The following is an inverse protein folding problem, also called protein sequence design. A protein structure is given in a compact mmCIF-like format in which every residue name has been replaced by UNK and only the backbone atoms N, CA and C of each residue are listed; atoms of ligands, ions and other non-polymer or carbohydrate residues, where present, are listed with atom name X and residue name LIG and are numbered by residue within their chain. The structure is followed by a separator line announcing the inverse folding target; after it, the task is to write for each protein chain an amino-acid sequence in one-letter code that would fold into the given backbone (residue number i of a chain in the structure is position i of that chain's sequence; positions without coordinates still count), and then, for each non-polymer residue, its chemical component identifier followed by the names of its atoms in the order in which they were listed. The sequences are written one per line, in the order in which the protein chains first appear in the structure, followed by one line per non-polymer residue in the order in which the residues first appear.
data_IF_699080006603
#
_entry.id   IF_699080006603
#
_cell.length_a   1.000
_cell.length_b   1.000
_cell.length_c   1.000
_cell.angle_alpha   90.00
_cell.angle_beta   90.00
_cell.angle_gamma   90.00
#
_symmetry.space_group_name_H-M   'P 1'
#
loop_
_entity.id
_entity.type
_entity.pdbx_description
1 polymer ?
#
# COMPACT_ATOMS: atom_id res chain seq x y z
N UNK A 1 -11.74 17.63 13.92
CA UNK A 1 -10.75 17.03 13.05
C UNK A 1 -11.22 15.75 12.69
N UNK A 2 -11.28 15.29 11.65
CA UNK A 2 -11.74 14.38 11.05
C UNK A 2 -10.82 13.06 11.20
N UNK A 3 -11.03 11.64 11.19
CA UNK A 3 -9.83 10.73 11.24
C UNK A 3 -9.49 10.69 9.74
N UNK A 4 -10.01 11.20 8.68
CA UNK A 4 -9.20 11.17 7.37
C UNK A 4 -8.47 12.19 7.46
N UNK A 5 -8.28 13.26 8.24
CA UNK A 5 -7.46 14.46 8.33
C UNK A 5 -6.33 14.05 9.53
N UNK A 6 -6.70 13.21 10.17
CA UNK A 6 -5.49 12.84 11.12
C UNK A 6 -4.44 12.14 10.49
N UNK A 7 -5.00 11.09 9.67
CA UNK A 7 -4.31 10.49 8.39
C UNK A 7 -3.58 10.24 7.66
N UNK A 8 -4.44 12.11 7.05
CA UNK A 8 -3.65 12.99 5.80
C UNK A 8 -2.61 13.61 6.44
N UNK A 9 -2.55 14.65 7.62
CA UNK A 9 -1.27 15.10 8.37
C UNK A 9 -0.28 14.09 8.84
N UNK A 10 -0.71 13.13 8.72
CA UNK A 10 0.09 12.20 9.38
C UNK A 10 1.25 11.65 8.25
N UNK A 11 0.91 11.36 6.91
CA UNK A 11 1.18 11.12 5.51
C UNK A 11 2.69 12.21 5.37
N UNK A 12 1.92 13.46 5.35
CA UNK A 12 2.39 14.76 5.07
C UNK A 12 3.38 15.19 6.11
N UNK A 13 3.37 15.30 7.09
CA UNK A 13 3.90 16.04 8.35
C UNK A 13 4.61 14.72 9.32
N UNK A 14 6.03 14.40 9.61
CA UNK A 14 6.67 13.95 10.21
C UNK A 14 5.94 14.26 11.96
N UNK A 15 5.92 13.83 12.95
CA UNK A 15 5.74 13.89 14.37
C UNK A 15 6.34 15.14 14.46
N UNK A 16 7.11 15.69 13.94
CA UNK A 16 8.46 17.09 14.25
C UNK A 16 7.72 18.18 13.23
N UNK A 17 6.76 18.06 12.55
CA UNK A 17 6.33 19.32 11.56
C UNK A 17 7.06 19.81 9.85
N UNK A 18 8.08 18.19 10.17
CA UNK A 18 9.26 18.42 8.98
C UNK A 18 8.33 17.78 7.84
N UNK A 19 8.45 18.29 6.48
CA UNK A 19 8.17 17.62 5.30
C UNK A 19 8.69 16.20 5.45
N UNK A 20 7.67 14.91 5.35
CA UNK A 20 8.36 13.24 5.13
C UNK A 20 9.11 13.65 4.06
N UNK A 21 10.63 13.92 4.31
CA UNK A 21 11.66 13.66 3.38
C UNK A 21 11.67 12.27 2.92
N UNK A 22 11.28 11.57 1.39
CA UNK A 22 10.71 10.18 1.16
C UNK A 22 12.53 9.24 1.48
N UNK A 23 12.87 8.61 2.43
CA UNK A 23 13.46 7.82 3.06
C UNK A 23 14.05 6.84 1.69
N UNK A 24 15.31 6.24 1.73
CA UNK A 24 15.42 5.57 0.51
C UNK A 24 15.09 4.30 -0.19
N UNK A 25 14.28 3.98 1.85
CA UNK A 25 13.17 2.61 1.48
C UNK A 25 11.80 2.67 0.68
N UNK A 26 11.08 4.28 1.16
CA UNK A 26 9.78 4.77 0.42
C UNK A 26 10.33 4.76 -1.28
N UNK A 27 11.51 5.31 -1.16
CA UNK A 27 11.85 5.33 -2.98
C UNK A 27 11.94 4.42 -3.59
N UNK A 28 12.25 3.39 -3.25
CA UNK A 28 12.09 1.68 -3.57
C UNK A 28 10.68 1.30 -3.71
N UNK A 29 10.25 1.47 -2.76
CA UNK A 29 8.92 0.80 -2.72
C UNK A 29 8.14 1.36 -3.60
N UNK A 30 8.29 3.12 -4.12
CA UNK A 30 7.90 3.74 -5.14
C UNK A 30 8.03 3.35 -6.54
N UNK A 31 9.11 3.61 -6.70
CA UNK A 31 10.03 2.57 -8.01
C UNK A 31 8.97 1.38 -8.54
N UNK A 32 9.08 0.21 -7.46
CA UNK A 32 8.16 -0.95 -7.76
C UNK A 32 6.61 -0.15 -7.67
N UNK A 33 6.14 0.04 -7.04
CA UNK A 33 4.75 0.44 -6.83
C UNK A 33 4.13 1.30 -8.31
N UNK A 34 4.42 2.12 -8.66
CA UNK A 34 4.51 3.20 -10.03
C UNK A 34 4.40 2.45 -11.23
N UNK A 35 4.05 1.33 -11.05
CA UNK A 35 3.21 0.50 -12.39
C UNK A 35 2.28 0.58 -12.51
N UNK A 36 1.51 1.22 -11.36
CA UNK A 36 0.57 1.63 -11.32
C UNK A 36 -0.37 2.77 -11.61
N UNK A 37 -1.83 3.08 -11.70
CA UNK A 37 -2.24 4.17 -11.99
C UNK A 37 -1.91 5.38 -10.89
N UNK A 38 -1.23 6.54 -11.06
CA UNK A 38 -0.61 7.33 -9.93
C UNK A 38 -2.58 8.50 -9.59
N UNK A 39 -2.59 7.89 -8.01
CA UNK A 39 -3.81 8.63 -7.43
C UNK A 39 -3.31 10.33 -6.78
N UNK A 40 -2.51 10.59 -7.00
CA UNK A 40 -2.49 11.96 -6.27
C UNK A 40 -3.16 13.37 -7.03
N UNK A 41 -3.74 13.22 -8.46
CA UNK A 41 -5.06 13.91 -8.76
C UNK A 41 -5.87 14.15 -7.55
N UNK A 42 -6.23 13.06 -7.01
CA UNK A 42 -7.22 12.40 -5.90
C UNK A 42 -6.93 12.59 -4.48
N UNK A 43 -5.61 13.57 -4.42
CA UNK A 43 -5.20 13.36 -3.10
C UNK A 43 -4.89 12.48 -2.54
N UNK A 44 -4.61 11.24 -3.19
CA UNK A 44 -3.69 10.53 -2.67
C UNK A 44 -2.49 9.89 -3.14
N UNK A 45 -1.48 9.56 -2.10
CA UNK A 45 0.07 9.99 -2.65
C UNK A 45 0.57 8.58 -2.65
N UNK A 46 -0.58 7.30 -3.72
CA UNK A 46 -0.14 6.25 -3.76
C UNK A 46 -0.59 6.14 -5.24
N UNK A 47 0.08 4.65 -5.59
CA UNK A 47 -0.53 4.03 -6.94
C UNK A 47 -1.85 3.22 -6.72
N UNK A 48 -2.33 2.71 -7.94
CA UNK A 48 -3.44 1.67 -8.17
C UNK A 48 -3.01 1.00 -9.11
N UNK A 49 -3.22 -0.11 -8.34
CA UNK A 49 -2.18 -1.07 -9.20
C UNK A 49 -3.67 -2.51 -9.70
N UNK A 50 -3.45 -2.82 -10.84
CA UNK A 50 -4.00 -4.23 -11.42
C UNK A 50 -3.87 -5.53 -10.50
N UNK A 51 -4.70 -6.44 -10.03
CA UNK A 51 -4.18 -7.76 -9.41
C UNK A 51 -2.91 -8.40 -10.02
N UNK A 52 -2.54 -8.16 -11.48
CA UNK A 52 -1.48 -8.49 -12.24
C UNK A 52 -0.58 -7.44 -11.53
N UNK A 53 -0.26 -6.50 -11.64
CA UNK A 53 0.47 -5.53 -11.24
C UNK A 53 0.64 -5.38 -9.69
N UNK A 54 -0.16 -5.38 -9.13
CA UNK A 54 0.01 -6.13 -7.95
C UNK A 54 0.90 -7.07 -7.12
N UNK A 55 0.54 -8.37 -7.49
CA UNK A 55 1.31 -9.68 -7.83
C UNK A 55 2.71 -9.92 -8.24
N UNK A 56 2.55 -9.25 -9.25
CA UNK A 56 4.16 -8.63 -9.47
C UNK A 56 5.10 -7.69 -8.41
N UNK A 57 4.30 -6.66 -8.11
CA UNK A 57 4.95 -6.20 -6.76
C UNK A 57 5.30 -6.55 -5.91
N UNK A 58 4.80 -7.66 -5.07
CA UNK A 58 5.18 -8.59 -4.05
C UNK A 58 6.13 -8.58 -4.30
N UNK A 59 6.45 -9.88 -6.05
CA UNK A 59 7.74 -10.45 -5.74
C UNK A 59 8.87 -9.69 -5.65
N UNK A 60 8.76 -8.37 -6.21
CA UNK A 60 9.89 -7.64 -6.14
C UNK A 60 9.52 -6.62 -4.60
N UNK A 61 8.63 -6.30 -3.92
CA UNK A 61 8.69 -5.81 -2.61
C UNK A 61 9.41 -7.26 -1.40
N UNK A 62 9.08 -8.45 -2.23
CA UNK A 62 10.01 -9.50 -1.49
C UNK A 62 11.52 -9.67 -1.44
N UNK A 63 11.71 -9.14 -2.78
CA UNK A 63 13.53 -9.39 -3.12
C UNK A 63 14.07 -8.11 -2.00
N UNK A 64 13.17 -6.92 -2.03
CA UNK A 64 13.77 -5.93 -1.32
C UNK A 64 13.72 -5.94 0.05
N UNK A 65 13.36 -7.18 0.03
CA UNK A 65 12.93 -7.42 2.29
C UNK A 65 11.71 -6.31 2.69
N UNK A 66 10.75 -5.69 1.57
CA UNK A 66 10.14 -4.65 2.50
C UNK A 66 8.39 -5.31 2.59
N UNK A 67 8.40 -5.44 3.87
CA UNK A 67 6.88 -5.63 4.12
C UNK A 67 6.17 -4.65 4.25
N UNK A 68 4.61 -5.66 4.47
CA UNK A 68 3.39 -5.09 4.23
C UNK A 68 2.71 -4.71 5.54
N UNK A 69 2.20 -3.73 5.86
CA UNK A 69 1.26 -2.95 6.71
C UNK A 69 -0.27 -3.07 6.34
N UNK A 70 -0.48 -3.24 4.96
CA UNK A 70 -1.83 -3.61 4.55
C UNK A 70 -2.23 -2.73 3.30
N UNK A 71 -3.76 -2.28 2.91
CA UNK A 71 -4.07 -1.97 2.04
C UNK A 71 -5.82 -1.67 1.65
N UNK A 72 -5.77 -1.01 0.54
CA UNK A 72 -7.15 -0.53 0.07
C UNK A 72 -7.83 -1.17 -1.20
N UNK A 73 -8.91 -1.34 -1.48
CA UNK A 73 -9.12 -1.71 -2.71
C UNK A 73 -10.16 -0.44 -3.51
N UNK A 74 -10.04 0.06 -4.53
CA UNK A 74 -10.37 0.99 -5.27
C UNK A 74 -11.51 -0.02 -6.34
N UNK A 75 -12.60 0.62 -6.47
CA UNK A 75 -13.77 0.67 -7.55
C UNK A 75 -13.70 1.69 -8.41
N UNK A 76 -13.68 1.56 -10.01
CA UNK A 76 -13.50 2.23 -10.93
C UNK A 76 -15.13 2.48 -11.50
N UNK A 77 -15.34 3.53 -11.18
CA UNK A 77 -17.16 4.26 -11.60
C UNK A 77 -16.65 5.35 -13.00
N UNK A 78 -17.26 5.45 -13.66
CA UNK A 78 -17.28 6.00 -14.74
C UNK A 78 -15.63 7.11 -14.76
N UNK A 79 -14.92 6.25 -15.37
CA UNK A 79 -13.51 6.56 -14.71
C UNK A 79 -12.42 7.20 -13.75
N UNK A 80 -13.36 7.05 -12.52
CA UNK A 80 -13.28 7.69 -11.06
C UNK A 80 -12.71 6.54 -10.58
N UNK A 81 -11.72 6.37 -9.96
CA UNK A 81 -11.03 5.43 -8.66
C UNK A 81 -11.76 6.32 -7.06
N UNK A 82 -12.31 4.93 -6.74
CA UNK A 82 -12.98 5.15 -5.41
C UNK A 82 -12.65 4.09 -4.58
N UNK A 83 -12.39 4.25 -3.07
CA UNK A 83 -12.59 3.57 -2.27
C UNK A 83 -13.74 3.08 -1.95
N UNK A 84 -13.85 1.68 -1.97
CA UNK A 84 -14.99 0.66 -2.18
C UNK A 84 -14.86 0.43 -0.47
N UNK A 85 -13.97 0.90 0.49
CA UNK A 85 -14.09 0.50 1.72
C UNK A 85 -13.55 -0.82 2.30
N UNK A 86 -13.27 -1.67 0.97
CA UNK A 86 -12.78 -3.15 1.53
C UNK A 86 -10.89 -2.74 1.55
N UNK A 87 -10.35 -3.81 2.98
CA UNK A 87 -9.08 -3.24 2.80
C UNK A 87 -8.60 -4.00 3.92
N UNK A 88 -7.40 -4.51 3.83
CA UNK A 88 -6.37 -5.55 5.08
C UNK A 88 -5.75 -5.16 5.13
N UNK A 89 -5.20 -5.14 6.94
CA UNK A 89 -4.17 -4.92 7.54
C UNK A 89 -3.18 -6.25 8.00
N UNK A 90 -1.99 -6.14 8.01
CA UNK A 90 -1.05 -6.83 8.69
C UNK A 90 -0.05 -6.30 9.34
N UNK A 91 0.02 -6.13 10.73
CA UNK A 91 0.88 -5.65 12.00
C UNK A 91 1.77 -6.90 12.18
N UNK A 92 3.11 -6.12 12.75
CA UNK A 92 4.52 -6.78 13.28
C UNK A 92 3.23 -7.53 14.56
N UNK A 93 3.83 -8.38 14.48
CA UNK A 93 3.88 -9.57 15.93
C UNK A 93 4.68 -9.42 16.73
N UNK A 94 4.35 -9.11 18.40
CA UNK A 94 5.23 -9.21 19.15
C UNK A 94 6.17 -9.98 19.12
N UNK A 95 7.49 -9.81 19.02
CA UNK A 95 8.84 -10.62 19.54
C UNK A 95 8.82 -11.18 17.73
N UNK A 96 8.32 -10.42 16.58
CA UNK A 96 8.52 -10.70 15.26
C UNK A 96 9.71 -10.65 14.67
N UNK A 97 10.42 -10.98 14.42
CA UNK A 97 11.96 -11.01 13.61
C UNK A 97 11.22 -10.56 12.09
N UNK A 98 12.11 -9.49 11.81
CA UNK A 98 11.97 -8.16 10.19
C UNK A 98 11.57 -9.27 9.23
N UNK A 99 12.65 -10.31 8.94
CA UNK A 99 12.44 -11.53 8.08
C UNK A 99 11.24 -12.03 8.07
N UNK A 100 10.75 -12.68 9.53
CA UNK A 100 9.35 -13.33 9.99
C UNK A 100 8.38 -12.44 9.02
N UNK A 101 8.10 -10.92 9.24
CA UNK A 101 7.27 -9.99 9.15
C UNK A 101 7.06 -9.84 7.82
N UNK A 102 8.17 -9.73 7.22
CA UNK A 102 8.53 -9.43 5.64
C UNK A 102 7.80 -10.41 5.20
N UNK A 103 8.06 -11.84 4.95
CA UNK A 103 7.05 -12.94 4.59
C UNK A 103 6.21 -13.26 4.80
N UNK A 104 5.34 -13.04 6.05
CA UNK A 104 3.81 -12.89 6.70
C UNK A 104 3.26 -12.09 5.74
N UNK A 105 3.61 -11.19 5.97
CA UNK A 105 2.94 -9.75 5.25
C UNK A 105 3.01 -9.39 3.59
N UNK A 106 3.72 -10.43 3.19
CA UNK A 106 3.97 -10.78 1.59
C UNK A 106 2.07 -11.87 1.38
N UNK A 107 2.72 -12.75 1.70
CA UNK A 107 1.77 -13.84 1.68
C UNK A 107 0.57 -13.43 2.10
N UNK A 108 0.53 -12.79 3.17
CA UNK A 108 -1.22 -12.26 3.49
C UNK A 108 -1.86 -11.60 2.61
N UNK A 109 -1.24 -10.90 2.20
CA UNK A 109 -1.15 -9.43 0.89
C UNK A 109 -1.44 -10.11 -0.49
N UNK A 110 -0.65 -11.60 -0.53
CA UNK A 110 -0.64 -11.77 -2.05
C UNK A 110 -2.39 -12.75 -2.09
N UNK A 111 -2.61 -13.53 -0.61
CA UNK A 111 -3.61 -13.79 -0.35
C UNK A 111 -4.94 -13.39 -0.86
N UNK A 112 -4.66 -12.20 0.27
CA UNK A 112 -6.22 -11.29 -0.06
C UNK A 112 -6.21 -10.74 -1.68
N UNK A 113 -4.92 -10.54 -2.46
CA UNK A 113 -5.05 -9.88 -3.54
C UNK A 113 -5.59 -10.95 -4.56
N UNK A 114 -5.15 -12.42 -4.52
CA UNK A 114 -5.26 -13.44 -5.10
C UNK A 114 -7.25 -13.91 -4.97
N UNK A 115 -7.54 -13.90 -3.75
CA UNK A 115 -8.46 -14.30 -3.74
C UNK A 115 -10.06 -13.26 -3.50
N UNK A 116 -9.82 -12.22 -3.58
CA UNK A 116 -10.59 -10.96 -3.91
C UNK A 116 -11.68 -11.19 -4.89
N UNK A 117 -12.92 -10.80 -4.79
CA UNK A 117 -14.10 -11.34 -5.68
C UNK A 117 -14.05 -10.28 -7.06
N UNK A 118 -13.84 -9.34 -7.12
CA UNK A 118 -14.07 -8.32 -8.13
C UNK A 118 -12.82 -8.20 -8.58
N UNK A 119 -13.13 -9.07 -10.05
CA UNK A 119 -11.73 -8.85 -11.34
C UNK A 119 -11.66 -7.63 -11.55
N UNK A 120 -12.50 -6.71 -11.69
CA UNK A 120 -12.03 -5.38 -12.15
C UNK A 120 -11.56 -4.46 -11.34
N UNK A 121 -11.20 -4.49 -9.94
CA UNK A 121 -11.09 -3.85 -8.96
C UNK A 121 -9.43 -3.15 -8.65
N UNK A 122 -8.59 -2.07 -8.17
CA UNK A 122 -7.37 -1.75 -8.14
C UNK A 122 -7.03 -1.63 -6.90
N UNK A 123 -5.86 -2.03 -6.24
CA UNK A 123 -5.12 -2.03 -4.80
C UNK A 123 -4.00 -0.77 -4.60
N UNK A 124 -4.20 -0.43 -3.32
CA UNK A 124 -3.23 0.26 -3.27
C UNK A 124 -2.44 -0.76 -2.58
N UNK A 125 -1.12 -0.51 -2.22
CA UNK A 125 -0.18 -1.38 -1.19
C UNK A 125 0.37 -0.94 -0.24
N UNK A 126 -0.01 -0.22 1.29
CA UNK A 126 1.07 0.06 2.06
C UNK A 126 2.12 -0.89 2.85
N UNK A 127 3.46 -0.01 2.41
CA UNK A 127 4.96 -0.98 2.96
C UNK A 127 5.21 -0.97 4.28
N UNK A 128 5.70 -1.28 4.52
CA UNK A 128 6.53 -0.91 6.59
C UNK A 128 7.95 -0.28 5.59
N UNK A 129 8.16 0.95 5.66
CA UNK A 129 8.99 1.70 5.78
C UNK A 129 10.45 1.69 6.54
#
# INVERSE_FOLDING_TARGET
MSKEEVFRVRQVYGPSGTINMRTNGSKKSDAILSVGRWLGDVGINSWALTREQALIALDKLEAEANGILGGDVLAEKSGVLRHNYDNWHCDPEQDESNSAFVFRSIMNTRTYIANYPDTECFFVIVTAL
#
